data_IF_231616202822
#
_entry.id   IF_231616202822
#
_cell.length_a   1.000
_cell.length_b   1.000
_cell.length_c   1.000
_cell.angle_alpha   90.00
_cell.angle_beta   90.00
_cell.angle_gamma   90.00
#
_symmetry.space_group_name_H-M   'P 1'
#
loop_
_entity.id
_entity.type
_entity.pdbx_description
1 polymer ?
#
# COMPACT_ATOMS: atom_id res chain seq x y z
N UNK A 1 -30.58 -17.34 -44.29
CA UNK A 1 -29.72 -16.44 -43.59
C UNK A 1 -30.88 -15.89 -42.19
N UNK A 2 -30.05 -16.53 -41.12
CA UNK A 2 -31.11 -16.51 -39.79
C UNK A 2 -29.84 -15.66 -39.26
N UNK A 3 -31.16 -14.20 -38.75
CA UNK A 3 -30.48 -13.15 -37.79
C UNK A 3 -30.71 -13.32 -36.59
N UNK A 4 -29.54 -13.89 -35.51
CA UNK A 4 -29.93 -14.10 -34.45
C UNK A 4 -30.03 -12.92 -33.10
N UNK A 5 -30.45 -12.35 -32.88
CA UNK A 5 -31.02 -11.23 -32.34
C UNK A 5 -30.89 -11.11 -30.90
N UNK A 6 -29.67 -11.53 -30.25
CA UNK A 6 -29.39 -11.48 -28.86
C UNK A 6 -29.78 -10.55 -28.12
N UNK A 7 -31.24 -10.74 -27.22
CA UNK A 7 -31.48 -9.45 -26.26
C UNK A 7 -31.15 -9.63 -24.84
N UNK A 8 -29.92 -8.03 -24.85
CA UNK A 8 -29.57 -8.18 -23.69
C UNK A 8 -30.33 -7.60 -22.68
N UNK A 9 -30.55 -9.11 -21.56
CA UNK A 9 -31.31 -9.07 -20.58
C UNK A 9 -30.78 -8.11 -19.46
N UNK A 10 -31.27 -6.48 -19.53
CA UNK A 10 -31.07 -5.58 -18.57
C UNK A 10 -31.62 -6.56 -16.91
N UNK A 11 -30.79 -6.59 -16.32
CA UNK A 11 -30.90 -7.12 -14.77
C UNK A 11 -31.38 -6.07 -14.00
N UNK A 12 -32.55 -5.83 -13.61
CA UNK A 12 -33.09 -5.31 -12.45
C UNK A 12 -33.00 -5.31 -11.16
N UNK A 13 -31.96 -4.58 -11.03
CA UNK A 13 -31.65 -4.42 -9.40
C UNK A 13 -32.57 -4.37 -8.51
N UNK A 14 -33.53 -5.40 -7.82
CA UNK A 14 -34.08 -4.81 -6.65
C UNK A 14 -33.25 -4.46 -6.00
N UNK A 15 -33.58 -3.33 -5.17
CA UNK A 15 -33.34 -2.56 -4.04
C UNK A 15 -34.66 -2.96 -3.16
N UNK A 16 -34.30 -4.08 -2.21
CA UNK A 16 -35.75 -4.43 -1.27
C UNK A 16 -35.22 -3.11 -0.25
N UNK A 17 -36.05 -2.23 -0.28
CA UNK A 17 -36.05 -1.09 0.58
C UNK A 17 -36.63 -2.18 1.95
N UNK A 18 -35.70 -2.23 3.22
CA UNK A 18 -37.02 -2.76 4.40
C UNK A 18 -37.37 -1.13 4.79
N UNK A 19 -38.77 -0.80 4.46
CA UNK A 19 -38.84 0.17 4.57
C UNK A 19 -39.26 -0.33 6.84
N UNK A 20 -38.41 -0.14 7.30
CA UNK A 20 -38.34 -0.13 8.87
C UNK A 20 -39.73 1.17 9.24
N UNK A 21 -40.80 0.16 9.75
CA UNK A 21 -41.98 1.14 10.40
C UNK A 21 -41.21 1.78 11.94
N UNK A 22 -41.09 2.58 12.07
CA UNK A 22 -40.75 3.29 13.49
C UNK A 22 -42.20 3.45 14.37
N UNK A 23 -42.62 2.43 14.86
CA UNK A 23 -43.58 2.84 16.16
C UNK A 23 -43.47 3.64 16.75
N UNK A 24 -44.21 5.06 15.92
CA UNK A 24 -44.27 6.36 17.08
C UNK A 24 -45.40 5.95 18.33
N UNK A 25 -45.65 5.07 18.65
CA UNK A 25 -46.83 4.63 19.63
C UNK A 25 -47.02 3.86 20.00
N UNK A 26 -45.86 3.25 20.81
CA UNK A 26 -45.94 2.23 21.74
C UNK A 26 -45.87 3.33 22.90
N UNK A 27 -47.12 2.50 24.07
CA UNK A 27 -47.06 3.18 25.47
C UNK A 27 -45.86 3.55 26.26
N UNK A 28 -45.97 4.49 27.42
CA UNK A 28 -45.21 4.78 28.36
C UNK A 28 -44.27 3.55 28.83
N UNK A 29 -42.89 3.23 28.23
CA UNK A 29 -42.60 2.00 28.78
C UNK A 29 -42.35 2.11 30.10
N UNK A 30 -42.91 0.43 30.83
CA UNK A 30 -43.17 0.19 31.93
C UNK A 30 -41.95 0.04 32.61
N UNK A 31 -41.71 0.66 34.01
CA UNK A 31 -40.51 1.35 34.98
C UNK A 31 -39.87 -0.54 34.86
N UNK A 32 -38.75 -0.51 34.51
CA UNK A 32 -37.93 -1.31 34.81
C UNK A 32 -37.29 -1.79 35.88
N UNK A 33 -37.34 -0.65 36.36
CA UNK A 33 -36.80 -0.27 37.84
C UNK A 33 -36.93 -1.30 39.20
N UNK A 34 -37.77 -2.26 38.80
CA UNK A 34 -37.91 -3.00 40.05
C UNK A 34 -37.20 -4.58 40.14
N UNK A 35 -36.99 -4.36 38.50
CA UNK A 35 -36.53 -5.63 37.70
C UNK A 35 -34.97 -5.88 37.44
N UNK A 36 -34.54 -4.85 37.62
CA UNK A 36 -33.16 -4.79 37.22
C UNK A 36 -31.82 -5.72 37.95
N UNK A 37 -31.76 -6.70 37.46
CA UNK A 37 -30.52 -7.68 38.41
C UNK A 37 -29.45 -6.76 38.11
N UNK A 38 -28.17 -7.18 39.10
CA UNK A 38 -26.91 -6.99 38.95
C UNK A 38 -26.39 -7.09 37.14
N UNK A 39 -26.11 -6.60 36.12
CA UNK A 39 -25.83 -6.61 35.08
C UNK A 39 -26.88 -7.36 33.66
N UNK A 40 -27.96 -7.28 34.22
CA UNK A 40 -29.01 -7.15 33.31
C UNK A 40 -29.36 -6.02 32.78
N UNK A 41 -28.61 -5.73 31.40
CA UNK A 41 -29.28 -4.29 31.25
C UNK A 41 -28.50 -3.82 29.92
N UNK A 42 -27.94 -5.20 29.40
CA UNK A 42 -27.54 -4.91 27.58
C UNK A 42 -27.84 -6.07 27.17
N UNK A 43 -28.92 -5.69 25.96
CA UNK A 43 -29.01 -6.55 24.88
C UNK A 43 -27.81 -7.50 24.52
N UNK A 44 -27.79 -8.60 24.21
CA UNK A 44 -26.93 -9.78 23.99
C UNK A 44 -26.95 -9.53 22.30
N UNK A 45 -27.53 -8.84 21.81
CA UNK A 45 -28.00 -8.41 20.21
C UNK A 45 -27.47 -7.50 20.10
N UNK A 46 -26.25 -7.77 18.69
CA UNK A 46 -25.51 -6.79 18.34
C UNK A 46 -26.67 -5.77 18.30
N UNK A 47 -25.79 -4.36 18.10
CA UNK A 47 -26.69 -3.49 17.85
C UNK A 47 -26.38 -2.85 16.29
N UNK A 48 -27.07 -2.01 16.01
CA UNK A 48 -27.02 -1.80 14.35
C UNK A 48 -25.91 -0.58 13.70
N UNK A 49 -25.45 -0.48 14.82
CA UNK A 49 -24.21 0.67 14.91
C UNK A 49 -22.76 0.02 15.10
N UNK A 50 -23.01 -1.07 16.00
CA UNK A 50 -21.38 -1.89 16.16
C UNK A 50 -20.46 -2.41 15.07
N UNK A 51 -21.47 -3.07 14.16
CA UNK A 51 -20.81 -3.59 12.72
C UNK A 51 -19.81 -2.24 12.12
N UNK A 52 -20.60 -1.12 11.85
CA UNK A 52 -19.73 0.28 11.18
C UNK A 52 -18.45 0.92 11.96
N UNK A 53 -18.65 1.08 13.34
CA UNK A 53 -18.18 1.73 14.64
C UNK A 53 -16.75 0.38 14.02
N UNK A 54 -16.94 -1.04 14.40
CA UNK A 54 -15.93 -1.63 14.47
C UNK A 54 -14.92 -1.37 13.31
N UNK A 55 -15.55 -1.83 12.17
CA UNK A 55 -15.05 -1.78 10.86
C UNK A 55 -14.20 -0.76 10.43
N UNK A 56 -14.78 0.47 10.88
CA UNK A 56 -14.08 1.86 11.02
C UNK A 56 -12.98 2.06 11.65
N UNK A 57 -12.90 2.11 13.03
CA UNK A 57 -12.17 1.73 14.16
C UNK A 57 -10.76 0.75 13.19
N UNK A 58 -10.97 -0.84 13.34
CA UNK A 58 -10.05 -1.36 12.99
C UNK A 58 -9.40 -1.13 11.68
N UNK A 59 -10.19 -0.32 10.48
CA UNK A 59 -9.47 0.07 9.51
C UNK A 59 -8.71 1.00 9.71
N UNK A 60 -9.02 2.18 10.99
CA UNK A 60 -8.51 3.15 11.02
C UNK A 60 -7.23 3.00 11.86
N UNK A 61 -6.96 1.95 12.67
CA UNK A 61 -5.99 1.88 13.50
C UNK A 61 -5.06 0.74 12.51
N UNK A 62 -4.98 0.15 11.26
CA UNK A 62 -4.31 -0.50 10.31
C UNK A 62 -3.63 0.83 9.73
N UNK A 63 -4.50 1.69 9.21
CA UNK A 63 -3.92 2.58 8.40
C UNK A 63 -2.88 3.51 8.95
N UNK A 64 -3.11 3.84 10.45
CA UNK A 64 -2.45 4.81 11.33
C UNK A 64 -1.34 3.67 12.12
N UNK A 65 -1.29 2.48 11.91
CA UNK A 65 0.33 1.82 12.03
C UNK A 65 0.94 1.54 11.10
N UNK A 66 0.27 1.34 10.29
CA UNK A 66 1.04 1.38 8.91
C UNK A 66 1.74 2.77 8.30
N UNK A 67 1.06 3.75 8.37
CA UNK A 67 1.33 5.14 8.32
C UNK A 67 2.72 5.18 8.97
N UNK A 68 2.66 5.25 10.52
CA UNK A 68 3.74 5.33 11.44
C UNK A 68 4.54 4.75 11.44
N UNK A 69 4.59 3.09 10.91
CA UNK A 69 5.70 2.07 10.55
C UNK A 69 6.56 2.42 9.63
N UNK A 70 5.67 2.67 8.85
CA UNK A 70 6.59 3.06 7.39
C UNK A 70 6.81 4.84 7.15
N UNK A 71 6.60 5.16 7.95
CA UNK A 71 6.88 6.72 7.59
C UNK A 71 8.78 6.88 7.09
N UNK A 72 8.57 7.58 6.55
CA UNK A 72 10.44 7.82 5.96
C UNK A 72 11.52 8.38 7.21
N UNK A 73 12.15 8.32 7.62
CA UNK A 73 13.04 9.11 8.52
C UNK A 73 13.54 10.44 7.75
N UNK A 74 12.69 11.79 8.40
CA UNK A 74 12.66 12.69 8.05
C UNK A 74 13.65 13.77 8.79
N UNK A 75 14.08 12.83 10.39
CA UNK A 75 14.83 13.26 10.95
C UNK A 75 16.02 14.47 10.93
N UNK A 76 16.32 15.64 10.87
CA UNK A 76 17.42 16.58 10.83
C UNK A 76 19.13 15.64 11.29
N UNK A 77 18.40 14.94 12.42
CA UNK A 77 20.02 13.99 13.21
C UNK A 77 20.47 13.40 12.60
N UNK A 78 19.61 12.43 11.48
CA UNK A 78 19.71 11.70 10.66
C UNK A 78 20.29 12.04 9.67
N UNK A 79 19.75 12.93 8.86
CA UNK A 79 20.04 13.29 7.82
C UNK A 79 21.98 13.83 8.03
N UNK A 80 21.86 14.95 8.80
CA UNK A 80 23.30 15.31 9.36
C UNK A 80 24.26 14.20 9.79
N UNK A 81 23.80 13.32 10.44
CA UNK A 81 25.08 12.79 10.28
C UNK A 81 25.60 11.62 9.61
N UNK A 82 24.33 11.38 8.29
CA UNK A 82 24.85 11.52 6.91
C UNK A 82 25.49 11.69 6.25
N UNK A 83 24.99 13.42 6.05
CA UNK A 83 25.92 13.90 5.14
C UNK A 83 27.25 14.44 6.18
N UNK A 84 27.91 14.23 7.19
CA UNK A 84 28.85 14.12 8.22
C UNK A 84 30.15 13.15 7.56
N UNK A 85 29.44 11.55 7.70
CA UNK A 85 29.58 10.61 7.41
C UNK A 85 30.47 10.98 5.63
N UNK A 86 29.53 10.98 4.93
CA UNK A 86 29.98 11.63 3.40
C UNK A 86 31.08 12.61 3.16
N UNK A 87 30.85 13.73 3.74
CA UNK A 87 32.10 14.86 3.72
C UNK A 87 33.31 14.20 4.52
N UNK A 88 33.87 13.13 5.53
CA UNK A 88 34.37 12.34 5.93
C UNK A 88 35.28 11.33 4.82
N UNK A 89 34.29 11.28 4.37
CA UNK A 89 34.55 9.88 3.22
C UNK A 89 35.24 10.32 2.04
N UNK A 90 34.90 11.55 1.66
CA UNK A 90 35.47 12.42 0.45
C UNK A 90 36.36 13.40 0.85
N UNK A 91 36.68 13.59 1.79
CA UNK A 91 37.77 13.96 2.31
C UNK A 91 39.26 12.79 2.82
N UNK A 92 38.71 12.08 2.85
CA UNK A 92 39.94 11.04 3.14
C UNK A 92 40.53 10.08 1.35
N UNK A 93 39.32 10.40 0.27
CA UNK A 93 39.59 10.06 -0.77
C UNK A 93 40.14 10.78 -1.40
N UNK A 94 40.31 12.13 -0.56
CA UNK A 94 41.37 13.32 -1.59
C UNK A 94 40.11 14.35 -2.71
N UNK A 95 38.94 13.82 -2.95
CA UNK A 95 37.97 14.15 -3.80
C UNK A 95 37.78 15.69 -3.39
N UNK A 96 37.82 16.22 -2.03
CA UNK A 96 37.15 17.31 -1.29
C UNK A 96 38.44 18.36 -0.67
N UNK A 97 38.91 19.00 -0.90
CA UNK A 97 40.09 19.66 -0.76
C UNK A 97 39.26 21.17 0.29
N UNK A 98 38.41 21.42 0.05
CA UNK A 98 37.31 22.59 0.75
C UNK A 98 36.27 21.94 0.64
N UNK A 99 35.34 21.81 2.33
CA UNK A 99 34.20 21.91 2.44
C UNK A 99 33.67 23.01 2.12
N UNK A 100 32.76 23.21 1.45
CA UNK A 100 31.64 24.71 1.29
C UNK A 100 30.59 24.03 1.93
N UNK A 101 30.42 25.34 2.37
CA UNK A 101 29.01 25.31 2.91
C UNK A 101 27.78 25.61 2.22
N UNK A 102 26.48 24.88 2.91
CA UNK A 102 25.26 25.20 1.73
C UNK A 102 25.49 23.97 0.29
N UNK A 103 26.48 23.14 0.12
CA UNK A 103 26.17 21.72 -0.83
C UNK A 103 25.93 21.07 0.13
N UNK A 104 24.68 20.28 -0.48
CA UNK A 104 24.33 18.60 -0.18
C UNK A 104 25.52 17.97 -0.77
N UNK A 105 26.49 16.75 -0.33
CA UNK A 105 27.12 15.85 -0.55
C UNK A 105 26.12 14.30 -0.87
N UNK A 106 24.93 14.06 0.02
CA UNK A 106 24.39 13.18 0.00
C UNK A 106 23.50 13.52 -0.88
N UNK A 107 23.12 13.15 -2.06
CA UNK A 107 22.16 13.01 -3.16
C UNK A 107 21.93 11.74 -3.61
N UNK A 108 20.87 11.25 -3.50
CA UNK A 108 20.10 9.86 -4.11
C UNK A 108 19.60 10.56 -5.54
N UNK A 109 20.58 10.19 -6.39
CA UNK A 109 20.18 10.25 -7.74
C UNK A 109 19.00 9.26 -8.06
N UNK A 110 17.59 9.51 -8.00
CA UNK A 110 16.35 9.06 -8.36
C UNK A 110 16.47 7.19 -8.46
N UNK A 111 16.21 6.98 -7.34
CA UNK A 111 16.56 5.05 -7.42
C UNK A 111 14.88 5.20 -8.26
N UNK A 112 14.99 4.18 -8.72
CA UNK A 112 13.55 4.07 -9.99
C UNK A 112 12.58 3.47 -9.37
N UNK A 113 11.81 3.99 -8.32
CA UNK A 113 11.10 3.43 -7.61
C UNK A 113 9.66 4.80 -9.08
N UNK A 114 10.27 6.05 -9.61
CA UNK A 114 9.46 6.41 -10.60
C UNK A 114 9.14 5.83 -11.93
N UNK A 115 10.12 5.67 -12.40
CA UNK A 115 9.97 4.65 -13.41
C UNK A 115 9.25 2.79 -13.08
N UNK A 116 9.88 2.41 -11.80
CA UNK A 116 8.50 1.41 -11.65
C UNK A 116 7.08 1.34 -11.87
N UNK A 117 6.60 2.77 -10.77
CA UNK A 117 5.45 3.32 -10.67
C UNK A 117 5.09 3.68 -12.12
N UNK A 118 5.72 4.03 -13.02
CA UNK A 118 5.29 4.24 -13.97
C UNK A 118 4.95 3.06 -14.98
N UNK A 119 5.82 2.12 -14.82
CA UNK A 119 5.61 0.66 -15.02
C UNK A 119 4.06 0.38 -15.12
N UNK A 120 3.83 0.36 -13.48
CA UNK A 120 2.88 0.09 -12.84
C UNK A 120 1.36 0.95 -13.82
N UNK A 121 1.60 1.97 -13.71
CA UNK A 121 0.53 2.66 -14.21
C UNK A 121 0.21 2.84 -15.81
N UNK A 122 1.46 2.37 -16.86
CA UNK A 122 1.32 1.25 -17.87
C UNK A 122 0.14 0.36 -17.86
N UNK A 123 0.99 -0.61 -16.89
CA UNK A 123 -0.06 -1.73 -17.23
C UNK A 123 -1.20 -2.12 -16.46
N UNK A 124 -1.55 -0.60 -15.45
CA UNK A 124 -3.19 -0.63 -14.85
C UNK A 124 -3.89 0.43 -16.17
N UNK A 125 -3.30 1.18 -16.87
CA UNK A 125 -4.16 1.27 -18.15
C UNK A 125 -4.52 0.28 -19.12
N UNK A 126 -3.38 -0.75 -19.41
CA UNK A 126 -3.80 -1.53 -20.56
C UNK A 126 -3.52 -3.14 -19.75
N UNK A 127 -4.79 -3.17 -19.54
CA UNK A 127 -5.26 -4.29 -18.89
C UNK A 127 -5.39 -5.79 -19.74
N UNK A 128 -5.15 -5.73 -20.90
CA UNK A 128 -5.68 -6.21 -22.12
C UNK A 128 -4.27 -7.20 -22.84
N UNK A 129 -3.16 -7.02 -21.91
CA UNK A 129 -1.59 -7.68 -22.66
C UNK A 129 -1.32 -8.18 -21.67
N UNK A 130 -1.87 -9.57 -21.64
CA UNK A 130 -1.00 -10.52 -20.99
C UNK A 130 -0.90 -11.97 -22.35
N UNK A 131 -0.08 -12.53 -22.15
CA UNK A 131 1.10 -13.50 -22.44
C UNK A 131 0.97 -14.08 -23.83
N UNK A 132 1.31 -13.91 -24.67
CA UNK A 132 1.48 -15.08 -25.58
C UNK A 132 3.30 -14.11 -26.95
N UNK A 133 4.41 -14.48 -26.17
CA UNK A 133 5.80 -15.13 -26.56
C UNK A 133 6.62 -15.40 -26.27
N UNK A 134 5.94 -16.61 -25.80
CA UNK A 134 7.34 -17.64 -25.77
C UNK A 134 7.82 -18.02 -26.38
N UNK A 135 9.29 -17.29 -26.91
CA UNK A 135 10.34 -17.28 -28.32
C UNK A 135 11.30 -17.97 -27.26
N UNK A 136 11.13 -19.23 -27.59
CA UNK A 136 12.46 -20.19 -27.04
C UNK A 136 13.77 -19.88 -28.72
N UNK A 137 14.58 -19.06 -27.83
CA UNK A 137 15.85 -19.10 -28.84
C UNK A 137 17.17 -19.53 -27.85
N UNK A 138 17.34 -20.35 -27.16
CA UNK A 138 18.75 -21.15 -26.47
C UNK A 138 20.29 -20.46 -27.19
N UNK A 139 20.79 -19.69 -27.00
CA UNK A 139 22.44 -19.77 -27.08
C UNK A 139 23.27 -19.40 -25.47
N UNK A 140 23.28 -20.82 -25.30
CA UNK A 140 24.81 -21.33 -24.52
C UNK A 140 25.61 -20.89 -23.80
N UNK A 141 25.29 -21.27 -22.17
CA UNK A 141 26.85 -20.90 -21.63
C UNK A 141 27.67 -21.63 -21.77
N UNK A 142 28.77 -20.66 -22.09
CA UNK A 142 30.34 -21.94 -22.02
C UNK A 142 30.96 -20.53 -21.24
N UNK A 143 31.21 -20.96 -19.86
CA UNK A 143 32.44 -20.57 -18.71
C UNK A 143 33.22 -21.62 -19.31
N UNK A 144 34.66 -20.59 -19.62
CA UNK A 144 36.06 -21.47 -19.76
C UNK A 144 36.88 -20.21 -19.32
N UNK A 145 37.11 -20.49 -17.47
CA UNK A 145 38.26 -19.89 -16.83
C UNK A 145 39.43 -20.36 -17.48
N UNK A 146 40.41 -20.16 -17.76
CA UNK A 146 42.07 -19.75 -17.54
C UNK A 146 42.93 -19.01 -17.48
N UNK A 147 43.35 -19.10 -16.55
CA UNK A 147 44.73 -18.32 -15.77
C UNK A 147 45.40 -18.70 -16.61
N UNK A 148 46.61 -17.89 -17.10
CA UNK A 148 47.57 -18.09 -17.27
C UNK A 148 48.93 -16.72 -17.69
N UNK A 149 49.42 -16.89 -16.31
CA UNK A 149 50.80 -15.86 -16.02
C UNK A 149 51.87 -16.20 -17.19
N UNK A 150 52.43 -15.13 -17.54
CA UNK A 150 53.71 -15.16 -17.66
C UNK A 150 54.42 -13.71 -18.41
N UNK A 151 55.48 -13.30 -17.76
CA UNK A 151 56.31 -12.29 -17.11
C UNK A 151 57.37 -12.05 -19.40
N UNK A 152 57.90 -10.88 -19.08
CA UNK A 152 58.90 -10.18 -20.32
C UNK A 152 58.78 -9.69 -21.02
N UNK A 153 59.00 -8.39 -21.57
CA UNK A 153 60.71 -7.70 -20.88
C UNK A 153 60.54 -6.33 -21.21
#
# INVERSE_FOLDING_TARGET
MNSTHLLRRLRSVRLSSKITRRNFGAGQPESQSQQARLFEGHSTAPEGWEGPIYATYAAATVVITLALGFSPDTSINTWASNEARVRLQMKADGTLEKEEFGVHYNTPEKIGFFAEWDKFQMKAANPEEDDDDDDDDDEEEEEEEEDEEEEEE
#
